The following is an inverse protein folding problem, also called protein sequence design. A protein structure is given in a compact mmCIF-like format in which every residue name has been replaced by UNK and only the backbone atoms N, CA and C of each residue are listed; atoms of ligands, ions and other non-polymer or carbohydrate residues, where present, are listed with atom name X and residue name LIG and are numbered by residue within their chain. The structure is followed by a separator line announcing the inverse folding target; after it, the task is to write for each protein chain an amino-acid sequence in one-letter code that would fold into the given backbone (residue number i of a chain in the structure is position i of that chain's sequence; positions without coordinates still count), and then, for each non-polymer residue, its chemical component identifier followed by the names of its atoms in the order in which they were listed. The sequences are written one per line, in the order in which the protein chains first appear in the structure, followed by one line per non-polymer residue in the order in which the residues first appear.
data_IF_280883184097
#
_entry.id   IF_280883184097
#
_cell.length_a   1.000
_cell.length_b   1.000
_cell.length_c   1.000
_cell.angle_alpha   90.00
_cell.angle_beta   90.00
_cell.angle_gamma   90.00
#
_symmetry.space_group_name_H-M   'P 1'
#
loop_
_entity.id
_entity.type
_entity.pdbx_description
1 polymer ?
#
# COMPACT_ATOMS: atom_id res chain seq x y z
N UNK A 1 1.16 17.56 -1.20
CA UNK A 1 2.52 17.09 -1.05
C UNK A 1 2.68 15.74 -0.60
N UNK A 2 1.62 15.10 0.07
CA UNK A 2 1.66 13.40 0.01
C UNK A 2 2.09 12.71 -0.71
N UNK A 3 1.28 13.25 -2.02
CA UNK A 3 1.55 12.32 -3.66
C UNK A 3 3.41 12.26 -4.02
N UNK A 4 3.98 13.50 -3.29
CA UNK A 4 5.03 13.48 -4.27
C UNK A 4 6.01 12.67 -3.40
N UNK A 5 6.25 12.62 -2.04
CA UNK A 5 7.05 12.25 -0.63
C UNK A 5 6.84 11.09 -0.65
N UNK A 6 5.56 9.99 -1.46
CA UNK A 6 5.38 8.69 -1.46
C UNK A 6 6.24 8.46 -2.47
N UNK A 7 6.05 9.07 -3.43
CA UNK A 7 6.57 8.83 -5.08
C UNK A 7 8.05 9.10 -4.65
N UNK A 8 8.85 10.16 -3.66
CA UNK A 8 10.33 9.70 -3.81
C UNK A 8 10.46 8.32 -2.63
N UNK A 9 9.90 8.15 -1.88
CA UNK A 9 10.31 7.00 -1.17
C UNK A 9 10.04 5.78 -2.26
N UNK A 10 9.11 5.44 -2.81
CA UNK A 10 9.15 4.25 -3.96
C UNK A 10 10.70 4.23 -4.57
N UNK A 11 11.25 5.63 -5.08
CA UNK A 11 12.41 5.23 -6.04
C UNK A 11 13.63 4.95 -5.70
N UNK A 12 13.35 4.60 -4.06
CA UNK A 12 14.47 3.80 -3.55
C UNK A 12 14.52 2.67 -3.57
N UNK A 13 13.24 1.95 -3.68
CA UNK A 13 13.10 0.45 -4.08
C UNK A 13 13.11 0.03 -5.73
N UNK A 14 12.64 0.55 -6.27
CA UNK A 14 12.60 0.24 -8.06
C UNK A 14 14.05 -0.49 -8.15
N UNK A 15 14.59 -0.63 -7.10
CA UNK A 15 15.77 -1.46 -7.76
C UNK A 15 16.00 -2.75 -7.34
N UNK A 16 14.95 -3.26 -6.47
CA UNK A 16 14.83 -4.36 -5.82
C UNK A 16 14.00 -5.37 -6.93
N UNK A 17 14.86 -6.06 -7.92
CA UNK A 17 13.44 -6.79 -8.59
C UNK A 17 12.95 -7.98 -7.58
N UNK A 18 11.45 -7.77 -8.51
CA UNK A 18 10.87 -9.03 -7.84
C UNK A 18 10.12 -9.02 -6.37
N UNK A 19 9.98 -7.70 -6.17
CA UNK A 19 9.94 -7.18 -4.74
C UNK A 19 8.53 -8.20 -3.82
N UNK A 20 7.28 -7.73 -4.49
CA UNK A 20 6.29 -8.90 -4.24
C UNK A 20 6.37 -10.25 -4.04
N UNK A 21 7.71 -11.16 -4.23
CA UNK A 21 7.73 -12.36 -4.38
C UNK A 21 9.12 -12.11 -2.87
N UNK A 22 9.83 -11.25 -2.94
CA UNK A 22 10.82 -11.29 -1.84
C UNK A 22 10.62 -10.85 -0.56
N UNK A 23 9.34 -10.02 -0.46
CA UNK A 23 8.74 -9.48 0.87
C UNK A 23 7.74 -10.55 1.53
N UNK A 24 7.57 -12.02 0.85
CA UNK A 24 6.94 -12.71 1.33
C UNK A 24 8.22 -13.69 2.20
N UNK A 25 9.62 -13.40 2.25
CA UNK A 25 10.51 -14.03 3.49
C UNK A 25 10.57 -13.65 4.57
N UNK A 26 10.58 -13.80 5.75
CA UNK A 26 10.67 -12.91 6.88
C UNK A 26 11.99 -12.65 6.97
N UNK A 27 13.06 -12.83 6.53
CA UNK A 27 14.38 -12.64 6.36
C UNK A 27 14.63 -11.14 5.66
N UNK A 28 14.12 -11.80 4.75
CA UNK A 28 14.11 -10.25 3.67
C UNK A 28 13.14 -8.86 4.26
N UNK A 29 11.87 -9.53 4.60
CA UNK A 29 10.97 -8.46 5.17
C UNK A 29 11.52 -7.42 6.32
N UNK A 30 12.18 -8.66 7.10
CA UNK A 30 12.87 -7.78 8.47
C UNK A 30 13.76 -6.48 8.26
N UNK A 31 14.76 -7.08 7.06
CA UNK A 31 15.95 -5.99 6.48
C UNK A 31 14.98 -4.92 5.95
N UNK A 32 14.62 -5.36 4.76
CA UNK A 32 13.82 -4.30 4.03
C UNK A 32 13.22 -3.38 4.90
N UNK A 33 11.71 -3.81 6.04
CA UNK A 33 11.30 -2.85 6.78
C UNK A 33 12.17 -2.22 7.96
N UNK A 34 13.13 -2.37 8.43
CA UNK A 34 14.27 -1.67 9.38
C UNK A 34 14.84 -0.97 8.24
N UNK A 35 15.55 -1.18 7.61
CA UNK A 35 16.20 -0.38 6.20
C UNK A 35 15.55 0.93 5.66
N UNK A 36 14.35 0.72 5.66
CA UNK A 36 13.21 1.67 5.15
C UNK A 36 12.89 2.52 6.67
N UNK A 37 12.32 1.87 7.55
CA UNK A 37 12.35 3.14 9.06
C UNK A 37 13.46 3.38 9.18
N UNK A 38 14.68 2.91 9.31
CA UNK A 38 15.76 3.99 9.41
C UNK A 38 15.56 5.03 8.78
N UNK A 39 15.69 4.96 7.23
CA UNK A 39 15.99 5.85 6.11
C UNK A 39 15.22 6.70 6.75
N UNK A 40 13.53 6.65 6.74
CA UNK A 40 12.35 7.57 6.30
C UNK A 40 12.50 7.92 8.04
N UNK A 41 12.49 7.65 8.99
CA UNK A 41 12.79 8.07 9.87
C UNK A 41 14.17 9.44 9.96
N UNK A 42 15.11 9.19 9.35
CA UNK A 42 16.50 9.93 9.25
C UNK A 42 16.02 11.23 8.54
N UNK A 43 15.08 10.85 7.14
CA UNK A 43 14.65 12.24 6.49
C UNK A 43 13.47 13.01 7.21
N UNK A 44 12.91 12.76 8.33
CA UNK A 44 12.08 13.13 9.00
C UNK A 44 12.73 13.58 10.15
N UNK A 45 13.87 13.45 10.53
CA UNK A 45 14.47 13.67 12.24
C UNK A 45 14.19 13.42 13.32
N UNK A 46 13.53 11.84 12.68
CA UNK A 46 12.91 10.97 14.13
C UNK A 46 14.31 10.06 14.57
N UNK A 47 13.84 9.69 15.61
CA UNK A 47 14.43 8.41 16.24
C UNK A 47 14.02 7.17 16.48
N UNK A 48 13.90 5.99 15.90
CA UNK A 48 13.07 5.03 15.64
C UNK A 48 13.79 3.81 16.80
N UNK A 49 13.31 3.09 17.02
CA UNK A 49 13.46 1.88 17.56
C UNK A 49 12.48 0.72 16.94
N UNK A 50 13.05 -0.40 17.08
CA UNK A 50 12.21 -1.62 16.14
C UNK A 50 12.33 -2.60 16.91
N UNK A 51 10.95 -2.88 17.44
CA UNK A 51 10.86 -4.37 18.82
C UNK A 51 11.27 -5.53 17.33
N UNK A 52 11.80 -6.54 17.08
CA UNK A 52 12.11 -7.35 16.18
C UNK A 52 10.99 -8.73 16.15
N UNK A 53 10.35 -8.61 17.71
CA UNK A 53 9.34 -10.25 17.99
C UNK A 53 8.25 -9.28 17.22
N UNK A 54 7.68 -8.50 18.06
CA UNK A 54 6.23 -7.46 17.23
C UNK A 54 6.68 -7.58 15.92
N UNK A 55 7.66 -7.12 15.35
CA UNK A 55 7.51 -7.51 13.47
C UNK A 55 7.69 -8.66 13.13
N UNK A 56 8.30 -9.95 13.52
CA UNK A 56 7.98 -10.76 13.47
C UNK A 56 6.31 -11.65 13.50
N UNK A 57 5.86 -11.19 14.99
CA UNK A 57 4.31 -11.51 15.03
C UNK A 57 3.68 -10.64 13.65
N UNK A 58 3.82 -9.80 13.65
CA UNK A 58 2.86 -8.74 12.42
C UNK A 58 3.33 -9.60 10.88
N UNK A 59 4.43 -10.07 10.96
CA UNK A 59 4.46 -10.63 9.65
C UNK A 59 3.62 -11.92 9.37
N UNK A 60 3.97 -12.59 10.55
CA UNK A 60 3.41 -13.72 10.19
C UNK A 60 2.15 -13.98 10.29
N UNK A 61 1.33 -12.96 10.88
CA UNK A 61 -0.24 -12.65 10.93
C UNK A 61 -0.65 -12.50 9.27
N UNK A 62 0.30 -11.66 9.01
CA UNK A 62 -0.15 -10.75 7.42
C UNK A 62 -0.18 -12.08 6.48
N UNK A 63 1.01 -13.04 6.77
CA UNK A 63 1.38 -14.48 5.57
C UNK A 63 0.34 -15.38 6.00
N UNK A 64 -0.49 -15.47 6.77
CA UNK A 64 -1.59 -16.10 6.65
C UNK A 64 -3.30 -15.76 6.26
N UNK A 65 -3.28 -14.42 6.65
CA UNK A 65 -4.34 -13.87 6.08
C UNK A 65 -3.82 -13.46 4.35
N UNK A 66 -2.85 -13.53 4.22
CA UNK A 66 -2.59 -13.52 2.34
C UNK A 66 -2.76 -14.79 1.93
N UNK A 67 -2.38 -16.12 2.78
CA UNK A 67 -2.23 -17.11 2.19
C UNK A 67 -3.80 -17.61 1.76
N UNK A 68 -4.95 -17.26 3.01
CA UNK A 68 -6.02 -17.65 3.30
C UNK A 68 -6.96 -16.98 1.88
N UNK A 69 -6.38 -15.92 0.84
CA UNK A 69 -7.17 -15.18 0.38
C UNK A 69 -6.41 -14.92 -1.00
N UNK A 70 -5.30 -15.65 -1.13
CA UNK A 70 -4.19 -15.42 -2.71
C UNK A 70 -5.05 -15.85 -4.02
N UNK A 71 -5.98 -16.50 -3.62
CA UNK A 71 -6.59 -17.17 -4.95
C UNK A 71 -7.68 -16.02 -5.86
N UNK A 72 -7.69 -15.08 -4.63
CA UNK A 72 -8.13 -13.69 -5.23
C UNK A 72 -7.58 -12.73 -5.81
N UNK A 73 -6.43 -13.03 -6.07
CA UNK A 73 -5.10 -12.36 -7.19
C UNK A 73 -5.47 -13.00 -8.65
N UNK A 74 -6.06 -13.63 -9.21
CA UNK A 74 -6.76 -13.97 -10.46
C UNK A 74 -7.57 -13.33 -10.37
N UNK A 75 -8.63 -12.97 -9.75
CA UNK A 75 -9.80 -12.11 -10.05
C UNK A 75 -9.40 -11.12 -10.52
N UNK A 76 -8.71 -10.15 -9.33
CA UNK A 76 -8.09 -8.60 -9.74
C UNK A 76 -6.90 -8.67 -8.98
N UNK A 77 -5.75 -8.61 -9.56
CA UNK A 77 -4.35 -8.73 -9.08
C UNK A 77 -4.08 -7.34 -8.20
N UNK A 78 -4.64 -6.37 -9.01
CA UNK A 78 -4.21 -4.93 -8.92
C UNK A 78 -4.82 -4.62 -7.08
N UNK A 79 -6.16 -4.52 -6.89
CA UNK A 79 -7.22 -4.77 -6.07
C UNK A 79 -6.91 -5.51 -5.11
N UNK A 80 -5.98 -6.86 -5.09
CA UNK A 80 -5.38 -7.55 -4.02
C UNK A 80 -4.34 -7.49 -3.49
N UNK A 81 -2.78 -6.72 -4.41
CA UNK A 81 -2.06 -6.09 -3.87
C UNK A 81 -2.94 -4.69 -2.85
N UNK A 82 -3.28 -4.21 -2.87
CA UNK A 82 -4.21 -2.75 -2.27
C UNK A 82 -4.47 -3.09 -0.79
N UNK A 83 -5.13 -4.36 -1.08
CA UNK A 83 -6.03 -4.94 0.18
C UNK A 83 -4.49 -5.63 1.06
N UNK A 84 -3.80 -6.51 -0.22
CA UNK A 84 -2.60 -7.00 0.96
C UNK A 84 -1.66 -6.12 1.43
N UNK A 85 -1.72 -4.99 0.82
CA UNK A 85 -0.68 -3.97 1.73
C UNK A 85 -1.80 -3.16 3.34
N UNK A 86 -2.92 -3.48 2.85
CA UNK A 86 -4.08 -2.46 3.96
C UNK A 86 -3.89 -3.34 5.17
N UNK A 87 -3.70 -5.16 4.85
CA UNK A 87 -3.84 -5.91 5.79
C UNK A 87 -2.62 -6.18 6.76
N UNK A 88 -0.98 -5.75 5.85
CA UNK A 88 0.03 -5.54 6.68
C UNK A 88 -0.20 -4.35 7.43
N UNK A 89 -1.19 -3.12 6.60
CA UNK A 89 -0.71 -2.30 7.91
C UNK A 89 -1.77 -2.40 9.13
N UNK A 90 -2.59 -3.12 8.98
CA UNK A 90 -3.84 -3.38 10.15
C UNK A 90 -2.55 -3.74 11.20
N UNK A 91 -1.72 -5.03 10.56
CA UNK A 91 -1.13 -5.90 11.72
C UNK A 91 0.44 -5.22 12.32
N UNK A 92 0.47 -4.39 11.58
CA UNK A 92 1.94 -3.58 12.21
C UNK A 92 1.32 -2.26 12.93
N UNK A 93 -0.21 -1.33 12.78
CA UNK A 93 -0.91 -0.85 13.90
C UNK A 93 -0.81 -1.51 15.17
N UNK A 94 -1.58 -2.82 14.49
CA UNK A 94 -1.88 -4.09 15.84
C UNK A 94 -0.66 -4.30 17.27
N UNK A 95 0.34 -4.49 16.07
CA UNK A 95 1.66 -4.84 16.79
C UNK A 95 2.54 -3.56 17.39
N UNK A 96 2.25 -2.67 16.76
CA UNK A 96 2.97 -1.81 17.20
C UNK A 96 4.78 -1.87 17.20
N UNK A 97 5.29 -2.48 16.42
CA UNK A 97 6.64 -2.70 16.38
C UNK A 97 7.95 -1.76 16.24
N UNK A 98 7.37 -0.22 15.88
CA UNK A 98 8.30 0.68 16.39
C UNK A 98 7.98 1.17 17.36
N UNK A 99 8.97 2.26 17.95
CA UNK A 99 8.50 2.82 19.24
C UNK A 99 9.45 4.24 18.63
N UNK A 100 8.72 5.45 18.18
CA UNK A 100 9.58 6.85 17.78
C UNK A 100 9.87 7.27 19.21
N UNK A 101 11.33 8.24 19.64
CA UNK A 101 11.85 8.92 20.39
C UNK A 101 11.98 10.44 19.86
N UNK A 102 10.61 10.98 20.39
CA UNK A 102 11.31 12.49 20.07
C UNK A 102 12.22 13.05 20.78
N UNK A 103 13.32 13.75 20.12
CA UNK A 103 14.45 14.18 20.59
C UNK A 103 13.36 15.44 20.92
N UNK A 104 13.72 16.06 22.14
CA UNK A 104 13.20 17.40 22.98
C UNK A 104 13.98 18.59 21.84
N UNK A 105 13.50 18.60 20.94
CA UNK A 105 13.97 20.30 20.18
C UNK A 105 13.28 21.27 20.81
N UNK A 106 14.23 21.67 21.92
CA UNK A 106 13.84 23.34 22.64
C UNK A 106 14.04 23.96 21.65
N UNK A 107 12.82 24.47 19.99
CA UNK A 107 13.32 25.58 19.60
C UNK A 107 12.32 25.41 18.31
N UNK A 108 10.83 25.83 19.15
CA UNK A 108 9.87 26.52 18.12
C UNK A 108 9.91 27.91 17.32
N UNK A 109 11.61 27.80 16.65
CA UNK A 109 11.08 28.39 15.80
C UNK A 109 9.90 28.40 15.04
N UNK A 110 8.89 29.17 14.19
CA UNK A 110 8.30 29.21 13.57
C UNK A 110 8.27 27.62 11.99
N UNK A 111 8.09 27.01 12.03
CA UNK A 111 8.05 26.24 10.77
C UNK A 111 6.51 25.41 10.23
N UNK A 112 6.55 25.54 9.03
CA UNK A 112 5.69 26.46 8.49
C UNK A 112 3.84 25.47 8.19
N UNK A 113 3.24 26.19 7.86
CA UNK A 113 1.62 25.92 7.23
C UNK A 113 1.71 24.59 6.94
N UNK A 114 2.53 23.56 7.41
CA UNK A 114 2.51 21.98 6.31
C UNK A 114 1.99 21.44 7.36
N UNK A 115 0.24 20.62 6.76
CA UNK A 115 -0.25 19.92 7.58
C UNK A 115 0.74 18.22 6.93
N UNK A 116 1.37 18.06 6.82
CA UNK A 116 2.35 16.71 6.78
C UNK A 116 2.92 17.09 7.74
N UNK A 117 3.65 17.43 8.52
CA UNK A 117 4.05 18.12 9.64
C UNK A 117 3.22 18.23 11.41
N UNK A 118 2.35 18.58 10.92
CA UNK A 118 1.35 18.05 11.71
C UNK A 118 0.59 16.88 12.02
N UNK A 119 0.75 16.43 11.19
CA UNK A 119 0.13 14.43 11.03
C UNK A 119 1.43 14.07 11.07
N UNK A 120 2.55 13.91 11.39
CA UNK A 120 4.17 13.57 11.96
C UNK A 120 3.66 13.59 13.18
N UNK A 121 3.78 15.15 13.33
CA UNK A 121 3.75 15.13 15.37
C UNK A 121 2.45 14.41 16.34
N UNK A 122 1.13 14.27 15.43
CA UNK A 122 0.22 13.92 15.69
C UNK A 122 0.21 12.19 15.77
N UNK A 123 0.91 11.93 15.16
CA UNK A 123 0.87 10.12 15.44
C UNK A 123 1.85 9.71 14.26
N UNK A 124 2.89 9.76 14.78
CA UNK A 124 4.59 9.54 13.66
C UNK A 124 4.91 7.98 13.36
N UNK A 125 4.35 6.84 14.47
CA UNK A 125 4.43 5.96 14.10
C UNK A 125 3.30 5.16 12.95
N UNK A 126 2.74 5.54 12.95
CA UNK A 126 1.34 5.92 12.45
C UNK A 126 1.58 5.67 11.12
N UNK A 127 2.05 7.40 10.86
CA UNK A 127 2.76 7.81 9.60
C UNK A 127 4.01 6.84 8.95
N UNK A 128 4.44 6.34 9.41
CA UNK A 128 5.76 5.10 9.14
C UNK A 128 5.00 4.32 8.71
N UNK A 129 4.35 3.40 9.03
CA UNK A 129 3.87 2.16 9.26
C UNK A 129 2.82 2.60 7.35
N UNK A 130 1.99 3.35 7.21
CA UNK A 130 1.54 3.59 6.37
C UNK A 130 2.15 4.27 5.21
N UNK A 131 3.21 5.33 5.34
CA UNK A 131 4.24 5.06 4.11
C UNK A 131 5.09 3.79 3.50
N UNK A 132 5.26 3.42 4.45
CA UNK A 132 6.07 2.42 3.95
C UNK A 132 5.42 0.91 3.36
N UNK A 133 3.93 1.08 3.56
CA UNK A 133 3.00 0.15 2.65
C UNK A 133 2.74 0.89 1.69
N UNK A 134 2.53 1.89 1.50
CA UNK A 134 2.02 2.69 0.17
C UNK A 134 3.60 2.79 -0.56
N UNK A 135 4.56 2.85 -0.37
CA UNK A 135 5.95 2.77 -0.71
C UNK A 135 6.01 1.08 -1.67
N UNK A 136 5.93 0.26 -0.61
CA UNK A 136 6.06 -1.14 -0.87
C UNK A 136 5.26 -1.14 -2.11
N UNK A 137 3.94 -1.16 -1.94
CA UNK A 137 2.72 -1.30 -2.80
C UNK A 137 2.50 -0.67 -4.34
N UNK A 138 3.47 0.84 -3.99
CA UNK A 138 3.96 1.68 -5.78
C UNK A 138 4.83 1.01 -6.10
N UNK A 139 6.12 0.38 -5.50
CA UNK A 139 7.20 -0.54 -6.38
C UNK A 139 6.69 -1.62 -6.85
N UNK A 140 5.96 -2.06 -6.33
CA UNK A 140 5.05 -3.92 -6.91
C UNK A 140 4.11 -3.49 -8.11
N UNK A 141 3.44 -2.41 -7.60
CA UNK A 141 2.55 -1.68 -9.12
C UNK A 141 2.93 -1.22 -10.35
N UNK A 142 4.35 -0.85 -10.03
CA UNK A 142 5.03 0.30 -10.69
C UNK A 142 6.18 -1.27 -11.48
N UNK A 143 6.07 -2.30 -10.86
CA UNK A 143 6.74 -3.09 -11.60
C UNK A 143 6.12 -4.57 -12.18
N UNK A 144 4.82 -4.39 -11.71
CA UNK A 144 4.19 -5.18 -12.67
C UNK A 144 3.08 -5.09 -13.57
N UNK A 145 2.64 -3.39 -13.97
CA UNK A 145 1.99 -2.90 -14.60
C UNK A 145 2.63 -1.75 -15.06
N UNK A 146 3.70 -1.13 -14.86
CA UNK A 146 4.06 -0.05 -15.01
C UNK A 146 3.63 1.31 -14.98
N UNK A 147 2.53 1.42 -14.08
CA UNK A 147 1.65 2.59 -13.83
C UNK A 147 1.90 3.03 -11.98
N UNK A 148 1.95 4.32 -11.73
CA UNK A 148 1.83 4.39 -10.88
C UNK A 148 0.48 4.44 -10.32
N UNK A 149 0.52 4.30 -8.85
CA UNK A 149 -0.62 4.75 -7.42
C UNK A 149 -0.93 5.86 -7.57
N UNK A 150 -2.21 6.25 -7.89
CA UNK A 150 -2.52 7.68 -7.51
C UNK A 150 -2.75 7.74 -5.96
N UNK A 151 -1.97 8.06 -5.16
CA UNK A 151 -1.92 8.47 -3.55
C UNK A 151 -3.14 9.77 -3.29
N UNK A 152 -4.42 9.70 -2.57
CA UNK A 152 -4.91 10.50 -2.13
C UNK A 152 -4.64 11.74 -1.57
N UNK A 153 -5.75 13.01 -2.12
CA UNK A 153 -5.44 14.31 -1.27
C UNK A 153 -5.62 13.83 0.20
N UNK A 154 -6.32 13.25 0.71
CA UNK A 154 -6.70 12.36 1.96
C UNK A 154 -5.70 12.30 2.76
N UNK A 155 -4.66 11.59 2.23
CA UNK A 155 -3.74 11.35 2.98
C UNK A 155 -2.96 12.65 3.74
N UNK A 156 -3.09 14.10 3.22
CA UNK A 156 -2.66 14.78 3.30
C UNK A 156 -3.04 15.88 4.19
N UNK A 157 -4.38 15.30 5.06
CA UNK A 157 -5.18 16.21 6.23
C UNK A 157 -5.95 15.12 6.95
N UNK A 158 -4.90 15.90 8.21
CA UNK A 158 -4.79 15.81 9.45
C UNK A 158 -6.24 15.13 10.18
N UNK A 159 -7.47 15.91 9.36
CA UNK A 159 -8.04 15.22 10.36
C UNK A 159 -8.63 13.76 9.84
N UNK A 160 -8.54 13.14 8.47
CA UNK A 160 -8.38 11.68 8.52
C UNK A 160 -7.45 11.04 9.09
N UNK A 161 -6.56 11.73 9.84
CA UNK A 161 -5.25 10.42 10.49
C UNK A 161 -6.19 10.83 11.60
N UNK A 162 -6.52 11.62 12.40
CA UNK A 162 -7.55 11.53 13.71
C UNK A 162 -8.52 10.40 13.46
N UNK A 163 -9.50 10.45 12.68
CA UNK A 163 -10.34 9.36 12.18
C UNK A 163 -9.76 7.94 12.22
N UNK A 164 -8.29 7.87 11.59
CA UNK A 164 -8.22 6.94 11.31
C UNK A 164 -7.24 6.14 13.04
N UNK A 165 -6.73 6.75 13.03
CA UNK A 165 -6.15 6.73 14.33
C UNK A 165 -6.96 5.79 15.29
N UNK A 166 -8.57 6.37 15.58
CA UNK A 166 -9.71 6.52 16.41
C UNK A 166 -10.12 4.82 15.69
N UNK A 167 -10.58 5.00 14.78
CA UNK A 167 -11.29 3.54 14.19
C UNK A 167 -10.45 2.41 14.32
N UNK A 168 -8.87 2.66 14.37
CA UNK A 168 -7.88 1.35 14.37
C UNK A 168 -7.83 0.73 15.88
N UNK A 169 -8.04 1.57 16.61
CA UNK A 169 -7.98 1.64 17.99
C UNK A 169 -9.36 0.81 18.33
N UNK A 170 -10.55 1.11 17.95
CA UNK A 170 -11.68 -0.07 18.54
C UNK A 170 -11.96 -1.48 17.25
N UNK A 171 -11.05 -1.80 16.38
CA UNK A 171 -11.05 -2.50 15.30
C UNK A 171 -9.86 -2.16 14.60
N UNK A 172 -8.81 -3.01 14.25
CA UNK A 172 -7.39 -2.67 13.40
C UNK A 172 -7.84 -3.11 12.08
N UNK A 173 -8.83 -4.05 11.52
CA UNK A 173 -9.34 -4.08 10.15
C UNK A 173 -9.84 -3.02 9.65
N UNK A 174 -10.45 -1.69 10.19
CA UNK A 174 -10.77 -0.64 9.67
C UNK A 174 -9.40 0.01 9.25
N UNK A 175 -8.14 -0.47 9.15
CA UNK A 175 -6.93 0.11 8.82
C UNK A 175 -6.88 -0.41 6.92
N UNK A 176 -7.60 -1.32 6.60
CA UNK A 176 -7.82 -1.39 5.68
C UNK A 176 -8.94 -0.50 4.67
N UNK A 177 -9.75 -0.13 5.09
CA UNK A 177 -10.69 0.94 4.86
C UNK A 177 -9.90 2.25 4.46
N UNK A 178 -9.14 2.51 5.85
CA UNK A 178 -8.63 4.15 5.52
C UNK A 178 -7.47 3.89 4.59
N UNK A 179 -6.57 2.81 4.56
CA UNK A 179 -5.81 2.37 3.44
C UNK A 179 -6.22 2.66 1.83
N UNK A 180 -7.52 2.17 1.45
CA UNK A 180 -8.47 2.31 0.81
C UNK A 180 -8.71 3.89 0.33
N UNK A 181 -9.00 4.69 1.01
CA UNK A 181 -8.87 5.75 0.81
C UNK A 181 -7.65 6.42 0.82
N UNK A 182 -6.52 6.03 1.52
CA UNK A 182 -5.50 6.78 0.79
C UNK A 182 -4.50 6.58 -0.39
N UNK A 183 -4.53 5.43 -0.87
CA UNK A 183 -4.65 4.92 -2.36
C UNK A 183 -5.58 5.18 -3.32
N UNK A 184 -6.79 5.65 -2.67
CA UNK A 184 -7.80 6.59 -3.77
C UNK A 184 -8.53 5.22 -4.21
N UNK A 185 -8.54 4.67 -3.92
CA UNK A 185 -9.46 3.04 -3.74
C UNK A 185 -11.20 3.33 -3.07
N UNK A 186 -12.04 2.28 -3.65
CA UNK A 186 -13.08 2.49 -2.71
C UNK A 186 -13.01 1.60 -1.39
N UNK A 187 -13.78 1.91 -0.56
CA UNK A 187 -13.04 1.53 1.14
C UNK A 187 -14.29 0.51 1.30
N UNK A 188 -14.43 -0.82 1.66
CA UNK A 188 -15.04 -1.43 2.26
C UNK A 188 -15.16 -1.40 3.86
N UNK A 189 -15.84 -0.55 4.42
CA UNK A 189 -15.93 -0.89 5.40
C UNK A 189 -16.90 -1.95 6.42
N UNK A 190 -17.83 -2.45 5.33
CA UNK A 190 -18.79 -3.38 6.33
C UNK A 190 -18.20 -4.80 6.23
N UNK A 191 -17.07 -4.96 5.73
CA UNK A 191 -16.19 -6.34 5.91
C UNK A 191 -14.48 -5.72 5.22
N UNK A 192 -13.63 -5.34 6.21
CA UNK A 192 -12.43 -4.78 5.49
C UNK A 192 -11.72 -6.27 5.22
N UNK A 193 -11.55 -7.00 5.76
CA UNK A 193 -10.85 -8.23 6.28
C UNK A 193 -11.23 -9.11 5.02
N UNK A 194 -12.16 -8.80 4.09
CA UNK A 194 -12.51 -9.99 3.51
C UNK A 194 -12.59 -9.41 1.95
N UNK A 195 -11.41 -9.80 1.06
CA UNK A 195 -11.45 -9.45 -0.12
C UNK A 195 -12.33 -9.72 -1.06
N UNK A 196 -12.96 -10.63 -1.29
CA UNK A 196 -13.77 -11.25 -1.86
C UNK A 196 -15.08 -10.24 -1.81
N UNK A 197 -15.79 -9.52 -0.70
CA UNK A 197 -16.56 -8.25 -0.72
C UNK A 197 -16.38 -7.05 -1.23
N UNK A 198 -14.86 -6.96 -1.37
CA UNK A 198 -14.44 -5.45 -2.45
C UNK A 198 -14.98 -5.40 -3.30
N UNK A 199 -15.84 -4.00 -3.62
CA UNK A 199 -16.15 -3.71 -4.84
C UNK A 199 -15.33 -3.94 -6.35
N UNK A 200 -14.40 -3.81 -6.41
CA UNK A 200 -13.22 -4.12 -7.16
C UNK A 200 -13.01 -5.61 -7.63
N UNK A 201 -13.00 -6.69 -6.48
CA UNK A 201 -13.33 -7.86 -6.91
C UNK A 201 -14.80 -8.68 -6.87
N UNK A 202 -16.00 -8.15 -6.84
CA UNK A 202 -17.21 -8.45 -7.56
C UNK A 202 -17.29 -7.03 -9.02
N UNK A 203 -16.79 -7.01 -9.52
CA UNK A 203 -16.82 -6.49 -10.73
C UNK A 203 -16.91 -7.28 -11.76
N UNK A 204 -17.46 -7.86 -13.11
CA UNK A 204 -16.93 -8.58 -13.64
C UNK A 204 -15.73 -8.57 -14.76
N UNK A 205 -14.85 -9.55 -14.96
CA UNK A 205 -13.87 -8.92 -15.41
C UNK A 205 -14.47 -8.73 -16.67
N UNK A 206 -13.40 -7.24 -16.90
CA UNK A 206 -13.60 -6.79 -18.18
C UNK A 206 -12.99 -6.91 -19.32
N UNK A 207 -14.16 -7.70 -20.41
CA UNK A 207 -13.61 -8.64 -21.40
C UNK A 207 -12.33 -8.13 -21.99
N UNK A 208 -11.37 -8.82 -22.42
CA UNK A 208 -9.76 -8.71 -22.45
C UNK A 208 -10.69 -8.75 -23.80
N UNK A 209 -10.08 -6.93 -24.63
CA UNK A 209 -10.37 -6.89 -26.05
C UNK A 209 -9.23 -7.50 -26.98
N UNK A 210 -9.46 -8.80 -27.61
CA UNK A 210 -8.36 -9.43 -28.44
C UNK A 210 -8.60 -8.20 -29.81
N UNK A 211 -7.31 -7.85 -29.46
CA UNK A 211 -6.64 -6.95 -30.99
C UNK A 211 -6.60 -8.05 -31.89
N UNK A 212 -7.66 -8.77 -32.66
CA UNK A 212 -7.43 -8.65 -33.73
C UNK A 212 -7.87 -8.33 -34.74
N UNK A 213 -6.64 -7.77 -35.13
CA UNK A 213 -7.60 -6.53 -36.75
C UNK A 213 -8.15 -7.92 -37.56
N UNK A 214 -8.87 -7.20 -38.26
CA UNK A 214 -10.18 -7.39 -39.47
C UNK A 214 -8.92 -7.96 -40.21
N UNK A 215 -8.70 -9.89 -40.55
CA UNK A 215 -7.83 -10.64 -41.68
C UNK A 215 -9.08 -10.37 -42.53
N UNK A 216 -8.96 -9.63 -44.04
CA UNK A 216 -8.91 -8.86 -45.28
C UNK A 216 -9.08 -10.78 -45.74
N UNK A 217 -9.95 -11.90 -45.60
CA UNK A 217 -9.83 -12.73 -46.36
C UNK A 217 -10.26 -12.27 -48.01
N UNK A 218 -9.37 -13.02 -48.93
CA UNK A 218 -9.79 -12.49 -50.02
C UNK A 218 -10.59 -13.38 -50.99
N UNK A 219 -11.62 -13.10 -51.50
CA UNK A 219 -12.65 -14.13 -52.06
C UNK A 219 -11.65 -13.93 -53.91
N UNK A 220 -11.24 -14.83 -54.14
CA UNK A 220 -11.15 -14.90 -55.43
C UNK A 220 -12.43 -15.77 -56.24
N UNK A 221 -13.18 -14.75 -56.66
CA UNK A 221 -13.56 -15.00 -58.08
C UNK A 221 -12.92 -15.74 -59.45
N UNK A 222 -13.22 -17.15 -59.59
CA UNK A 222 -12.93 -17.53 -60.42
C UNK A 222 -14.04 -19.15 -60.92
N UNK A 223 -15.35 -18.70 -62.15
CA UNK A 223 -15.55 -19.52 -62.48
C UNK A 223 -16.96 -19.07 -63.19
N UNK A 224 -16.72 -18.82 -64.64
CA UNK A 224 -16.84 -19.37 -65.88
C UNK A 224 -18.94 -19.80 -66.02
N UNK A 225 -18.79 -19.10 -67.29
CA UNK A 225 -19.79 -19.93 -67.98
C UNK A 225 -21.32 -20.45 -68.13
N UNK A 226 -21.85 -18.98 -68.27
CA UNK A 226 -22.41 -19.36 -70.13
C UNK A 226 -23.25 -18.45 -70.93
#
# INVERSE_FOLDING_TARGET
MGSAMAKEFSKEFMHEPDLAHRLRRLHFFDEHFCGHMDALAARLGLSVTIDRLKLTDAFLRWGEDFNRQRNLASVNRRDFMVFTAGTLLAHLVEAQPVSVQQKSQSSLTEAPDDEVQKIIAFWPEGFLYTTYCISVLQTVIEQDEKQALPVSEIAGDLRNWWSFRENVREDRWNAIGFFDLFVGAEPNWAAPAIAAHRPAMRAKPRPVMDKQGPSALVEKDHKKEH
#
